data_IF_205519437090
#
_entry.id   IF_205519437090
#
_cell.length_a   1.000
_cell.length_b   1.000
_cell.length_c   1.000
_cell.angle_alpha   90.00
_cell.angle_beta   90.00
_cell.angle_gamma   90.00
#
_symmetry.space_group_name_H-M   'P 1'
#
loop_
_entity.id
_entity.type
_entity.pdbx_description
1 polymer ?
#
# COMPACT_ATOMS: atom_id res chain seq x y z
N UNK A 1 5.89 34.24 -33.29
CA UNK A 1 5.96 33.04 -31.90
C UNK A 1 6.72 31.92 -32.83
N UNK A 2 7.96 31.63 -32.31
CA UNK A 2 8.29 30.62 -33.62
C UNK A 2 9.25 29.73 -32.26
N UNK A 3 8.05 28.37 -32.15
CA UNK A 3 8.72 27.45 -30.90
C UNK A 3 10.21 26.78 -31.56
N UNK A 4 10.80 26.52 -31.13
CA UNK A 4 12.08 25.71 -31.07
C UNK A 4 11.65 24.52 -30.31
N UNK A 5 11.43 23.22 -30.81
CA UNK A 5 11.46 22.08 -30.34
C UNK A 5 12.90 21.42 -29.74
N UNK A 6 12.78 21.07 -28.95
CA UNK A 6 14.19 20.60 -28.00
C UNK A 6 14.77 19.32 -29.07
N UNK A 7 15.96 19.24 -29.82
CA UNK A 7 16.57 18.87 -30.34
C UNK A 7 17.48 17.94 -29.24
N UNK A 8 17.00 17.30 -28.56
CA UNK A 8 17.45 16.05 -27.60
C UNK A 8 18.00 15.00 -28.71
N UNK A 9 19.17 16.16 -29.11
CA UNK A 9 20.20 14.53 -30.21
C UNK A 9 21.12 13.97 -29.30
N UNK A 10 20.66 12.90 -28.50
CA UNK A 10 20.78 12.06 -27.80
C UNK A 10 22.32 11.90 -28.31
N UNK A 11 23.50 11.96 -28.38
CA UNK A 11 24.94 11.51 -28.79
C UNK A 11 25.22 10.10 -29.16
N UNK A 12 24.40 9.23 -29.96
CA UNK A 12 24.78 8.27 -30.14
C UNK A 12 26.36 7.81 -29.88
N UNK A 13 26.58 6.58 -29.05
CA UNK A 13 27.83 6.13 -28.91
C UNK A 13 28.75 6.13 -30.26
N UNK A 14 29.98 6.08 -29.96
CA UNK A 14 30.34 6.08 -31.10
C UNK A 14 30.82 4.52 -31.91
N UNK A 15 30.55 4.43 -32.73
CA UNK A 15 30.81 2.53 -33.73
C UNK A 15 31.51 1.77 -33.28
N UNK A 16 31.06 0.69 -32.78
CA UNK A 16 32.38 -0.19 -32.17
C UNK A 16 32.52 -0.73 -33.24
N UNK A 17 34.06 -0.90 -32.68
CA UNK A 17 34.83 -0.92 -34.27
C UNK A 17 35.01 -2.65 -34.65
N UNK A 18 34.29 -3.06 -34.18
CA UNK A 18 33.96 -4.43 -34.89
C UNK A 18 32.31 -5.26 -35.37
N UNK A 19 32.71 -5.43 -36.06
CA UNK A 19 31.15 -6.14 -37.03
C UNK A 19 30.80 -7.82 -36.91
N UNK A 20 31.55 -7.69 -34.99
CA UNK A 20 31.05 -9.04 -34.71
C UNK A 20 29.87 -8.70 -33.54
N UNK A 21 28.93 -9.48 -33.98
CA UNK A 21 27.94 -10.36 -33.27
C UNK A 21 28.24 -10.09 -31.50
N UNK A 22 27.03 -9.69 -31.03
CA UNK A 22 26.75 -10.11 -29.41
C UNK A 22 26.98 -11.78 -29.65
N UNK A 23 27.70 -11.87 -28.78
CA UNK A 23 28.30 -12.94 -28.27
C UNK A 23 26.53 -14.03 -27.20
N UNK A 24 26.33 -15.40 -27.14
CA UNK A 24 25.36 -15.67 -26.93
C UNK A 24 25.60 -15.52 -24.76
N UNK A 25 26.36 -14.78 -24.12
CA UNK A 25 27.19 -14.75 -22.87
C UNK A 25 26.30 -13.60 -22.90
N UNK A 26 26.32 -12.42 -23.41
CA UNK A 26 26.10 -11.23 -23.47
C UNK A 26 24.60 -11.12 -23.52
N UNK A 27 23.72 -11.86 -24.52
CA UNK A 27 22.62 -11.72 -24.58
C UNK A 27 22.00 -12.82 -23.17
N UNK A 28 22.23 -13.70 -22.85
CA UNK A 28 22.08 -14.60 -21.77
C UNK A 28 21.95 -13.91 -20.49
N UNK A 29 23.00 -12.94 -20.04
CA UNK A 29 23.42 -12.11 -19.24
C UNK A 29 22.52 -11.24 -19.05
N UNK A 30 22.13 -10.34 -20.37
CA UNK A 30 20.53 -9.94 -20.21
C UNK A 30 19.31 -9.83 -20.23
N UNK A 31 18.90 -11.10 -20.63
CA UNK A 31 17.72 -11.79 -20.00
C UNK A 31 17.42 -12.50 -18.92
N UNK A 32 18.80 -12.68 -18.09
CA UNK A 32 18.86 -13.05 -17.22
C UNK A 32 18.48 -12.06 -15.94
N UNK A 33 19.77 -10.99 -16.24
CA UNK A 33 19.25 -9.53 -15.66
C UNK A 33 17.73 -8.90 -15.62
N UNK A 34 17.09 -8.92 -17.11
CA UNK A 34 15.45 -8.56 -16.96
C UNK A 34 14.58 -9.17 -16.09
N UNK A 35 14.63 -10.40 -16.33
CA UNK A 35 13.98 -11.21 -16.10
C UNK A 35 13.94 -11.56 -14.38
N UNK A 36 14.89 -10.55 -14.11
CA UNK A 36 14.49 -10.35 -12.01
C UNK A 36 13.92 -8.92 -12.12
N UNK A 37 14.04 -8.03 -13.35
CA UNK A 37 13.02 -6.65 -13.04
C UNK A 37 11.75 -7.31 -13.27
N UNK A 38 11.36 -8.23 -13.99
CA UNK A 38 10.03 -8.86 -14.33
C UNK A 38 9.55 -9.45 -13.42
N UNK A 39 10.08 -10.26 -12.43
CA UNK A 39 10.09 -10.96 -11.50
C UNK A 39 9.40 -10.01 -10.01
N UNK A 40 10.52 -8.63 -9.64
CA UNK A 40 10.08 -7.89 -8.54
C UNK A 40 8.99 -7.06 -9.17
N UNK A 41 9.00 -6.60 -10.47
CA UNK A 41 7.59 -5.83 -11.15
C UNK A 41 6.73 -6.42 -10.88
N UNK A 42 6.46 -7.68 -11.12
CA UNK A 42 5.10 -8.67 -10.82
C UNK A 42 5.09 -8.70 -9.47
N UNK A 43 5.87 -8.79 -8.52
CA UNK A 43 6.18 -9.19 -6.77
C UNK A 43 5.53 -7.27 -6.24
N UNK A 44 5.41 -6.05 -6.92
CA UNK A 44 5.44 -4.69 -6.67
C UNK A 44 3.79 -4.59 -7.28
N UNK A 45 3.24 -4.96 -8.01
CA UNK A 45 1.51 -5.29 -8.52
C UNK A 45 1.27 -5.74 -7.36
N UNK A 46 1.51 -7.01 -7.19
CA UNK A 46 1.21 -7.88 -6.36
C UNK A 46 0.86 -7.51 -5.10
N UNK A 47 1.76 -6.52 -4.44
CA UNK A 47 2.26 -5.96 -3.24
C UNK A 47 1.14 -4.54 -3.13
N UNK A 48 0.87 -3.93 -4.13
CA UNK A 48 -0.38 -2.79 -4.98
C UNK A 48 -1.92 -3.41 -4.49
N UNK A 49 -1.85 -4.75 -5.26
CA UNK A 49 -3.55 -5.22 -5.21
C UNK A 49 -3.59 -5.39 -3.95
N UNK A 50 -2.64 -5.93 -3.04
CA UNK A 50 -2.77 -6.22 -1.66
C UNK A 50 -3.40 -5.31 -0.06
N UNK A 51 -3.04 -3.78 -1.16
CA UNK A 51 -3.34 -3.07 -0.23
C UNK A 51 -5.00 -2.35 -0.68
N UNK A 52 -5.49 -2.57 -1.42
CA UNK A 52 -7.16 -2.23 -1.38
C UNK A 52 -7.95 -2.81 0.10
N UNK A 53 -7.15 -3.82 0.46
CA UNK A 53 -7.84 -3.83 2.06
C UNK A 53 -6.56 -3.69 3.05
N UNK A 54 -6.14 -2.54 3.43
CA UNK A 54 -4.93 -2.67 4.12
C UNK A 54 -5.59 -3.21 5.75
N UNK A 55 -3.90 -3.97 5.57
CA UNK A 55 -3.98 -4.25 7.30
C UNK A 55 -2.23 -3.53 7.80
N UNK A 56 -2.29 -3.76 8.88
CA UNK A 56 -0.59 -3.78 9.10
C UNK A 56 0.43 -4.75 8.74
N UNK A 57 -0.12 -5.65 8.73
CA UNK A 57 0.72 -7.01 8.26
C UNK A 57 1.19 -7.04 6.38
N UNK A 58 -0.07 -6.20 6.12
CA UNK A 58 0.01 -6.12 4.43
C UNK A 58 0.74 -4.58 4.11
N UNK A 59 0.62 -3.58 4.65
CA UNK A 59 1.37 -2.55 4.95
C UNK A 59 3.11 -3.14 4.82
N UNK A 60 3.16 -3.72 5.86
CA UNK A 60 4.91 -3.60 6.36
C UNK A 60 5.26 -4.73 4.65
N UNK A 61 4.18 -5.79 4.35
CA UNK A 61 4.73 -6.45 3.33
C UNK A 61 4.81 -5.69 2.19
N UNK A 62 4.48 -4.71 1.95
CA UNK A 62 4.72 -3.64 0.85
C UNK A 62 5.70 -2.85 1.01
N UNK A 63 6.02 -2.64 2.35
CA UNK A 63 7.47 -1.94 2.50
C UNK A 63 8.63 -2.64 2.06
N UNK A 64 8.47 -3.75 2.32
CA UNK A 64 9.56 -4.75 2.32
C UNK A 64 9.68 -5.11 0.46
N UNK A 65 8.55 -5.28 -0.01
CA UNK A 65 8.59 -5.12 -1.71
C UNK A 65 9.38 -3.86 -1.75
N UNK A 66 9.06 -2.69 -1.27
CA UNK A 66 9.61 -1.32 -2.03
C UNK A 66 11.16 -1.11 -1.62
N UNK A 67 11.99 -1.56 -0.21
CA UNK A 67 12.29 -1.38 0.16
C UNK A 67 13.79 -2.33 -1.05
N UNK A 68 13.05 -3.92 -1.16
CA UNK A 68 14.01 -4.51 -1.68
C UNK A 68 14.15 -4.16 -3.08
N UNK A 69 12.80 -3.50 -4.06
CA UNK A 69 13.16 -2.79 -4.89
C UNK A 69 14.16 -1.71 -5.01
N UNK A 70 13.75 -0.72 -4.38
CA UNK A 70 15.18 0.62 -3.88
C UNK A 70 16.30 -0.29 -3.91
N UNK A 71 16.57 -1.21 -3.93
CA UNK A 71 18.15 -1.77 -3.57
C UNK A 71 18.35 -2.43 -4.68
N UNK A 72 17.63 -3.21 -5.10
CA UNK A 72 17.99 -4.10 -6.10
C UNK A 72 17.58 -3.37 -7.36
N UNK A 73 16.73 -3.16 -8.09
CA UNK A 73 15.90 -2.63 -9.14
C UNK A 73 16.64 -1.63 -9.42
N UNK A 74 16.12 -0.80 -8.92
CA UNK A 74 16.34 1.25 -9.26
C UNK A 74 17.75 1.23 -9.44
N UNK A 75 19.29 0.59 -8.70
CA UNK A 75 20.51 0.85 -9.24
C UNK A 75 20.72 0.22 -10.90
N UNK A 76 19.13 -0.26 -11.53
CA UNK A 76 19.62 -0.80 -13.07
C UNK A 76 19.10 -0.29 -13.80
N UNK A 77 17.85 0.34 -13.64
CA UNK A 77 17.09 1.13 -14.00
C UNK A 77 17.26 2.60 -14.29
N UNK A 78 17.14 3.56 -12.53
CA UNK A 78 17.49 4.58 -12.97
C UNK A 78 18.91 4.98 -13.06
N UNK A 79 19.43 6.14 -13.69
CA UNK A 79 20.55 6.61 -13.77
C UNK A 79 20.64 7.76 -12.51
N UNK A 80 21.75 7.29 -12.17
CA UNK A 80 22.68 8.42 -11.17
C UNK A 80 23.68 9.56 -12.51
N UNK A 81 23.40 10.72 -12.56
CA UNK A 81 23.65 11.71 -13.27
C UNK A 81 23.91 12.14 -15.03
N UNK A 82 22.23 11.60 -15.65
CA UNK A 82 21.98 11.38 -17.26
C UNK A 82 22.48 10.45 -17.60
N UNK A 83 23.91 9.52 -16.83
CA UNK A 83 24.33 8.52 -17.91
C UNK A 83 23.46 7.75 -17.93
N UNK A 84 23.28 6.47 -19.08
CA UNK A 84 22.94 5.27 -18.94
C UNK A 84 22.12 4.14 -18.29
N UNK A 85 21.06 3.75 -17.96
CA UNK A 85 20.63 2.70 -17.27
C UNK A 85 21.72 1.53 -17.33
N UNK A 86 21.99 0.73 -16.49
CA UNK A 86 22.63 -0.77 -16.67
C UNK A 86 21.99 -1.30 -17.88
N UNK A 87 20.36 -1.50 -17.40
CA UNK A 87 19.52 -2.09 -18.26
C UNK A 87 19.58 -1.39 -19.92
N UNK A 88 19.80 -0.19 -19.82
CA UNK A 88 20.24 0.26 -21.56
C UNK A 88 21.09 -0.03 -22.01
N UNK A 89 22.27 0.24 -21.65
CA UNK A 89 23.53 -0.56 -21.86
C UNK A 89 23.92 -1.99 -22.10
N UNK A 90 22.52 -3.03 -21.18
CA UNK A 90 22.80 -4.23 -21.77
C UNK A 90 21.92 -4.83 -23.08
N UNK A 91 20.69 -3.76 -23.21
CA UNK A 91 20.09 -3.76 -23.96
C UNK A 91 20.56 -3.32 -25.32
N UNK A 92 21.38 -2.33 -25.73
CA UNK A 92 22.37 -1.53 -26.30
C UNK A 92 23.26 -2.83 -26.83
N UNK A 93 23.66 -3.39 -25.86
CA UNK A 93 24.92 -4.34 -26.46
C UNK A 93 24.25 -5.33 -26.78
N UNK A 94 23.27 -5.85 -27.15
CA UNK A 94 22.36 -7.31 -27.36
C UNK A 94 21.89 -6.90 -28.74
N UNK A 95 22.53 -5.95 -29.57
CA UNK A 95 22.03 -5.69 -30.54
C UNK A 95 23.36 -5.23 -32.04
N UNK A 96 23.77 -5.39 -32.50
CA UNK A 96 24.50 -5.20 -33.47
C UNK A 96 24.53 -4.15 -34.16
N UNK A 97 25.39 -3.23 -33.83
CA UNK A 97 25.52 -1.67 -34.96
C UNK A 97 24.86 -1.65 -36.40
N UNK A 98 25.41 -2.92 -36.88
CA UNK A 98 24.90 -3.05 -38.48
C UNK A 98 23.57 -4.10 -38.52
N UNK A 99 22.81 -4.82 -37.32
CA UNK A 99 21.84 -5.41 -37.63
C UNK A 99 20.48 -4.85 -38.35
N UNK A 100 20.41 -3.21 -38.37
CA UNK A 100 19.54 -2.01 -38.87
C UNK A 100 19.95 -1.23 -40.38
N UNK A 101 19.24 -1.01 -41.28
CA UNK A 101 19.15 0.16 -41.75
C UNK A 101 18.81 1.13 -41.57
N UNK A 102 18.82 2.78 -42.13
CA UNK A 102 18.60 4.03 -41.71
C UNK A 102 17.24 4.02 -41.41
N UNK A 103 16.12 2.89 -42.06
CA UNK A 103 14.68 3.37 -41.51
C UNK A 103 14.49 2.01 -40.75
N UNK A 104 15.86 1.91 -39.48
CA UNK A 104 14.97 1.41 -38.56
C UNK A 104 14.59 -0.53 -38.91
N UNK A 105 14.81 -0.90 -40.17
CA UNK A 105 14.41 -2.38 -40.46
C UNK A 105 15.55 -3.20 -40.32
N UNK A 106 15.32 -4.78 -39.97
CA UNK A 106 16.55 -5.80 -39.78
C UNK A 106 17.17 -5.83 -41.53
N UNK A 107 18.39 -5.56 -41.50
CA UNK A 107 19.28 -6.36 -42.89
C UNK A 107 18.93 -7.52 -43.30
N UNK A 108 18.39 -7.28 -44.72
CA UNK A 108 18.30 -9.00 -45.02
C UNK A 108 19.27 -10.10 -45.24
N UNK A 109 20.47 -9.32 -45.32
CA UNK A 109 21.94 -10.28 -45.31
C UNK A 109 22.45 -10.58 -44.13
N UNK A 110 21.81 -9.78 -42.44
CA UNK A 110 22.04 -10.45 -41.19
C UNK A 110 21.67 -11.05 -40.71
N UNK A 111 19.97 -11.22 -41.15
CA UNK A 111 18.97 -12.68 -40.59
C UNK A 111 19.28 -13.62 -41.56
N UNK A 112 19.71 -13.53 -43.12
CA UNK A 112 20.21 -14.95 -44.02
C UNK A 112 21.24 -15.25 -43.21
N UNK A 113 22.12 -14.55 -42.58
CA UNK A 113 23.52 -15.38 -42.25
C UNK A 113 23.31 -15.70 -40.89
N UNK A 114 22.53 -15.19 -40.22
CA UNK A 114 21.98 -15.91 -38.76
C UNK A 114 21.33 -17.22 -39.20
N UNK A 115 20.45 -17.08 -40.04
CA UNK A 115 19.81 -18.26 -40.63
C UNK A 115 20.85 -19.42 -40.96
N UNK A 116 21.16 -18.88 -41.97
CA UNK A 116 22.77 -19.31 -42.58
C UNK A 116 23.12 -20.64 -41.41
N UNK A 117 23.48 -19.61 -40.27
CA UNK A 117 24.73 -20.32 -38.99
C UNK A 117 23.59 -21.49 -38.15
N UNK A 118 22.43 -20.97 -38.32
CA UNK A 118 21.65 -22.11 -37.25
C UNK A 118 21.11 -23.22 -38.09
N UNK A 119 20.21 -23.21 -39.66
CA UNK A 119 20.49 -24.29 -40.18
C UNK A 119 21.73 -25.11 -40.47
N UNK A 120 22.77 -24.39 -40.46
CA UNK A 120 23.85 -25.34 -40.67
C UNK A 120 24.05 -25.98 -39.53
N UNK A 121 23.53 -25.39 -38.29
CA UNK A 121 24.08 -26.68 -36.93
C UNK A 121 23.50 -27.41 -36.70
N UNK A 122 22.18 -27.99 -37.51
CA UNK A 122 21.19 -29.09 -37.75
C UNK A 122 21.44 -30.16 -38.73
N UNK A 123 21.64 -31.25 -38.40
CA UNK A 123 21.64 -32.18 -39.57
C UNK A 123 20.72 -32.01 -40.44
N UNK A 124 20.80 -31.81 -42.19
CA UNK A 124 19.89 -31.55 -42.87
C UNK A 124 19.64 -32.95 -44.11
N UNK A 125 18.14 -33.79 -44.17
CA UNK A 125 18.34 -34.63 -45.17
C UNK A 125 18.70 -34.09 -46.36
N UNK A 126 19.39 -34.75 -46.94
CA UNK A 126 20.22 -34.69 -48.12
C UNK A 126 19.23 -34.39 -49.06
N UNK A 127 17.55 -34.71 -49.28
CA UNK A 127 16.47 -34.76 -50.23
C UNK A 127 16.04 -33.50 -50.33
N UNK A 128 15.99 -32.23 -49.39
CA UNK A 128 15.26 -31.32 -49.11
C UNK A 128 16.20 -29.92 -50.12
N UNK A 129 14.91 -29.42 -51.21
CA UNK A 129 15.88 -28.24 -51.97
C UNK A 129 15.56 -26.95 -50.90
N UNK A 130 17.21 -27.11 -50.23
CA UNK A 130 17.67 -26.42 -48.97
C UNK A 130 17.21 -25.14 -49.37
N UNK A 131 17.94 -24.47 -51.17
CA UNK A 131 17.74 -23.11 -51.47
C UNK A 131 16.59 -22.26 -51.44
N UNK A 132 15.33 -23.24 -51.81
CA UNK A 132 13.64 -23.16 -51.90
C UNK A 132 13.12 -22.88 -50.02
N UNK A 133 14.10 -23.56 -49.46
CA UNK A 133 13.61 -23.48 -47.96
C UNK A 133 14.02 -22.31 -47.51
N UNK A 134 15.19 -22.11 -47.62
CA UNK A 134 15.88 -20.80 -46.78
C UNK A 134 15.91 -19.70 -47.64
N UNK A 135 15.40 -19.75 -48.69
CA UNK A 135 14.57 -18.56 -49.70
C UNK A 135 12.92 -17.94 -49.00
N UNK A 136 12.04 -18.93 -48.51
CA UNK A 136 10.55 -18.86 -47.99
C UNK A 136 11.36 -18.72 -46.43
N UNK A 137 11.74 -19.22 -45.49
CA UNK A 137 11.98 -18.99 -44.35
C UNK A 137 12.59 -17.69 -44.22
N UNK A 138 13.53 -17.20 -44.79
CA UNK A 138 13.86 -15.57 -44.87
C UNK A 138 13.06 -14.54 -45.12
N UNK A 139 12.06 -15.17 -46.54
CA UNK A 139 11.07 -13.98 -46.48
C UNK A 139 10.37 -13.71 -45.59
N UNK A 140 9.82 -15.26 -44.90
CA UNK A 140 9.01 -14.96 -43.20
C UNK A 140 9.20 -14.53 -42.37
N UNK A 141 10.81 -14.84 -42.03
CA UNK A 141 11.36 -14.47 -41.01
C UNK A 141 11.91 -12.54 -41.35
N UNK A 142 11.60 -12.65 -42.55
CA UNK A 142 11.73 -10.82 -42.54
C UNK A 142 10.54 -9.86 -42.54
N UNK A 143 9.15 -10.74 -42.51
CA UNK A 143 7.76 -10.25 -42.68
C UNK A 143 8.25 -9.71 -41.07
N UNK A 144 9.00 -10.84 -40.28
CA UNK A 144 8.59 -10.13 -38.30
C UNK A 144 9.35 -9.58 -38.18
N UNK A 145 10.15 -8.29 -38.68
CA UNK A 145 11.19 -7.41 -38.62
C UNK A 145 11.97 -8.15 -36.97
N UNK A 146 12.34 -9.29 -36.52
CA UNK A 146 13.00 -9.31 -35.22
C UNK A 146 14.25 -8.62 -35.13
N UNK A 147 14.46 -8.17 -33.82
CA UNK A 147 15.09 -7.71 -33.63
C UNK A 147 16.22 -9.00 -33.12
N UNK A 148 17.64 -7.99 -33.06
CA UNK A 148 18.75 -9.44 -32.96
C UNK A 148 18.98 -10.61 -32.53
N UNK A 149 18.82 -9.91 -30.48
CA UNK A 149 18.76 -11.28 -29.55
C UNK A 149 17.48 -12.05 -29.55
N UNK A 150 16.35 -11.20 -30.21
CA UNK A 150 14.88 -12.29 -30.57
C UNK A 150 15.04 -13.70 -31.12
N UNK A 151 15.73 -12.97 -32.88
CA UNK A 151 16.26 -14.24 -33.25
C UNK A 151 17.15 -15.09 -32.97
N UNK A 152 18.21 -14.38 -32.05
CA UNK A 152 19.22 -15.43 -31.27
C UNK A 152 18.77 -16.33 -30.65
N UNK A 153 18.07 -15.99 -29.89
CA UNK A 153 17.14 -16.32 -28.69
C UNK A 153 16.45 -17.96 -29.28
N UNK A 154 15.48 -17.48 -30.37
CA UNK A 154 14.61 -18.66 -31.04
C UNK A 154 15.74 -19.14 -31.63
N UNK A 155 16.66 -19.27 -32.07
CA UNK A 155 17.49 -20.36 -33.27
C UNK A 155 18.16 -21.20 -31.63
N UNK A 156 18.19 -20.43 -31.04
CA UNK A 156 19.30 -21.36 -29.60
C UNK A 156 17.96 -22.06 -28.93
N UNK A 157 16.82 -21.58 -28.58
CA UNK A 157 16.05 -22.55 -28.61
C UNK A 157 15.75 -23.99 -29.34
N UNK A 158 15.50 -23.92 -30.49
CA UNK A 158 15.41 -24.63 -31.66
C UNK A 158 16.95 -25.70 -31.80
N UNK A 159 17.39 -24.71 -31.55
CA UNK A 159 19.06 -25.40 -31.89
C UNK A 159 19.14 -26.61 -30.16
N UNK A 160 18.69 -26.52 -28.98
CA UNK A 160 18.46 -27.11 -27.67
C UNK A 160 17.55 -27.72 -27.64
N UNK A 161 16.26 -28.32 -28.57
CA UNK A 161 15.13 -28.67 -28.24
C UNK A 161 14.19 -29.32 -29.43
N UNK A 162 15.45 -29.50 -30.43
CA UNK A 162 14.29 -30.41 -31.83
C UNK A 162 16.37 -30.79 -32.08
N UNK A 163 15.85 -32.01 -32.57
CA UNK A 163 17.15 -32.90 -32.82
C UNK A 163 17.02 -33.17 -34.69
N UNK A 164 15.59 -32.68 -35.10
CA UNK A 164 15.71 -32.48 -36.45
C UNK A 164 15.52 -31.22 -36.98
N UNK A 165 15.80 -30.89 -38.35
CA UNK A 165 16.04 -29.43 -39.04
C UNK A 165 13.97 -28.87 -39.06
N UNK A 166 13.93 -27.97 -37.97
CA UNK A 166 12.56 -27.26 -37.70
C UNK A 166 11.88 -26.90 -39.03
N UNK A 167 10.46 -27.02 -38.70
CA UNK A 167 9.92 -26.58 -40.51
C UNK A 167 9.85 -25.17 -39.83
N UNK A 168 9.09 -24.37 -41.28
CA UNK A 168 9.76 -22.76 -41.23
C UNK A 168 7.92 -22.65 -40.09
N UNK A 169 7.09 -22.97 -39.78
CA UNK A 169 6.01 -22.65 -38.88
C UNK A 169 6.91 -22.66 -37.54
N UNK A 170 7.50 -23.70 -37.20
CA UNK A 170 8.19 -23.98 -35.89
C UNK A 170 9.08 -22.89 -35.94
N UNK A 171 9.97 -22.52 -36.62
CA UNK A 171 11.29 -21.28 -36.15
C UNK A 171 9.91 -20.05 -36.39
N UNK A 172 9.10 -19.39 -36.81
CA UNK A 172 8.03 -18.52 -37.07
C UNK A 172 7.24 -18.63 -35.14
N UNK A 173 6.98 -19.83 -34.79
CA UNK A 173 6.56 -20.11 -33.39
C UNK A 173 7.44 -19.73 -32.26
N UNK A 174 8.63 -20.01 -32.51
CA UNK A 174 10.00 -19.77 -31.37
C UNK A 174 10.19 -18.27 -31.73
N UNK A 175 10.08 -17.46 -32.74
CA UNK A 175 10.31 -15.90 -32.84
C UNK A 175 9.09 -15.44 -32.50
N UNK A 176 8.13 -15.92 -32.69
CA UNK A 176 6.71 -15.21 -31.76
C UNK A 176 7.11 -15.35 -29.80
N UNK A 177 7.29 -16.37 -29.62
CA UNK A 177 7.43 -16.41 -28.31
C UNK A 177 8.47 -16.11 -27.82
N UNK A 178 10.06 -15.96 -28.32
CA UNK A 178 10.29 -15.08 -28.21
C UNK A 178 10.56 -13.49 -27.89
N UNK A 179 10.08 -13.36 -28.85
CA UNK A 179 9.04 -12.26 -28.94
C UNK A 179 8.49 -11.40 -28.06
N UNK A 180 7.29 -12.08 -27.44
CA UNK A 180 6.85 -12.14 -26.30
C UNK A 180 7.31 -12.03 -24.82
N UNK A 181 8.10 -12.56 -24.59
CA UNK A 181 9.34 -12.72 -23.47
C UNK A 181 10.06 -11.95 -23.10
N UNK A 182 10.66 -11.08 -24.60
CA UNK A 182 11.60 -10.23 -25.06
C UNK A 182 10.74 -8.66 -24.63
N UNK A 183 9.37 -8.71 -24.67
CA UNK A 183 8.46 -7.69 -24.70
C UNK A 183 8.35 -8.06 -23.11
N UNK A 184 8.19 -8.59 -22.55
CA UNK A 184 7.90 -8.67 -21.07
C UNK A 184 8.78 -7.88 -20.37
N UNK A 185 10.09 -8.61 -20.78
CA UNK A 185 11.71 -7.93 -20.32
C UNK A 185 11.75 -6.19 -20.15
N UNK A 186 11.30 -5.49 -21.95
CA UNK A 186 11.36 -4.44 -22.31
C UNK A 186 10.12 -3.38 -21.42
N UNK A 187 9.04 -3.93 -21.07
CA UNK A 187 8.11 -3.70 -20.42
C UNK A 187 8.41 -3.03 -19.49
N UNK A 188 9.16 -4.41 -18.79
CA UNK A 188 9.75 -3.94 -16.94
C UNK A 188 10.66 -2.98 -16.86
N UNK A 189 11.60 -2.94 -17.96
CA UNK A 189 12.30 -1.97 -18.03
C UNK A 189 12.01 -0.50 -17.86
N UNK A 190 10.98 -0.23 -18.97
CA UNK A 190 10.22 0.83 -19.29
C UNK A 190 8.81 1.17 -17.99
N UNK A 191 8.41 0.04 -16.62
CA UNK A 191 7.05 0.68 -16.33
C UNK A 191 8.01 0.64 -14.73
N UNK A 192 8.83 -0.47 -14.77
CA UNK A 192 9.29 -0.69 -13.33
C UNK A 192 9.34 0.65 -12.33
N UNK A 193 9.75 2.04 -12.62
CA UNK A 193 9.76 3.12 -11.99
C UNK A 193 8.38 3.58 -11.25
N UNK A 194 7.73 3.67 -12.54
CA UNK A 194 6.05 3.73 -12.66
C UNK A 194 5.56 2.95 -11.43
N UNK A 195 5.73 1.86 -11.31
CA UNK A 195 5.02 0.79 -10.49
C UNK A 195 5.43 0.87 -9.37
N UNK A 196 6.87 1.07 -8.95
CA UNK A 196 7.49 1.76 -7.60
C UNK A 196 6.97 2.92 -6.96
N UNK A 197 7.03 3.75 -7.90
CA UNK A 197 6.05 5.18 -7.04
C UNK A 197 4.36 5.13 -7.04
N UNK A 198 3.68 4.26 -7.83
CA UNK A 198 2.79 3.93 -7.65
C UNK A 198 2.33 2.87 -6.29
N UNK A 199 3.66 1.87 -6.02
CA UNK A 199 3.93 1.26 -4.98
C UNK A 199 3.89 2.07 -3.73
N UNK A 200 4.73 3.11 -3.41
CA UNK A 200 5.18 3.70 -2.66
C UNK A 200 4.24 5.35 -1.91
N UNK A 201 3.03 5.40 -3.43
CA UNK A 201 2.07 6.20 -3.09
C UNK A 201 0.87 5.35 -2.29
N UNK A 202 0.68 4.09 -2.69
CA UNK A 202 -0.39 2.94 -1.92
C UNK A 202 0.10 2.61 -0.39
N UNK A 203 1.15 2.70 -0.31
CA UNK A 203 1.55 1.89 0.77
C UNK A 203 1.06 3.55 1.42
N UNK A 204 1.05 4.81 1.48
CA UNK A 204 1.20 6.06 2.51
C UNK A 204 -0.29 6.12 2.46
N UNK A 205 -1.25 5.90 1.43
CA UNK A 205 -2.62 5.86 1.31
C UNK A 205 -3.17 4.88 2.31
N UNK A 206 -2.67 3.41 2.42
CA UNK A 206 -3.27 2.59 3.57
C UNK A 206 -2.78 2.80 4.52
N UNK A 207 -1.42 3.28 5.34
CA UNK A 207 -1.23 3.55 6.25
C UNK A 207 -2.21 4.78 7.04
N UNK A 208 -2.29 6.18 6.47
CA UNK A 208 -3.38 7.00 6.67
C UNK A 208 -4.61 6.60 6.87
N UNK A 209 -5.35 5.08 6.12
CA UNK A 209 -6.12 4.98 6.48
C UNK A 209 -6.47 4.39 7.66
N UNK A 210 -5.43 3.05 7.79
CA UNK A 210 -5.62 2.93 9.19
C UNK A 210 -5.19 3.48 10.31
N UNK A 211 -4.44 4.60 10.22
CA UNK A 211 -4.16 5.95 11.33
C UNK A 211 -5.65 6.55 11.69
N UNK A 212 -6.52 6.66 10.30
CA UNK A 212 -8.00 7.17 10.76
C UNK A 212 -9.02 5.97 11.32
N UNK A 213 -8.93 4.49 10.85
CA UNK A 213 -9.57 3.70 11.53
C UNK A 213 -9.20 3.59 13.30
N UNK A 214 -7.90 3.42 13.41
CA UNK A 214 -7.47 3.61 14.72
C UNK A 214 -7.88 4.95 15.65
N UNK A 215 -8.03 5.87 15.19
CA UNK A 215 -8.84 7.22 16.12
C UNK A 215 -10.19 7.08 16.08
N UNK A 216 -11.10 6.63 14.73
CA UNK A 216 -12.59 6.00 15.15
C UNK A 216 -12.51 5.02 16.16
N UNK A 217 -12.11 4.13 16.29
CA UNK A 217 -12.04 2.93 17.08
C UNK A 217 -12.15 3.69 18.44
N UNK A 218 -10.45 4.31 18.47
CA UNK A 218 -10.37 4.99 19.80
C UNK A 218 -11.57 5.73 20.94
N UNK A 219 -11.62 7.01 19.70
CA UNK A 219 -12.91 7.64 19.79
C UNK A 219 -14.56 6.76 20.24
N UNK A 220 -14.49 6.05 19.46
CA UNK A 220 -16.10 5.50 19.49
C UNK A 220 -15.83 4.66 20.90
N UNK A 221 -14.48 3.32 21.29
CA UNK A 221 -14.62 3.04 22.50
C UNK A 221 -14.31 4.02 23.84
N UNK A 222 -13.98 5.15 23.45
CA UNK A 222 -13.82 6.57 24.32
C UNK A 222 -15.39 6.91 25.29
N UNK A 223 -16.18 7.03 23.88
CA UNK A 223 -17.05 7.60 23.89
C UNK A 223 -18.43 6.44 24.66
N UNK A 224 -18.12 5.35 23.90
CA UNK A 224 -19.12 4.24 24.51
C UNK A 224 -18.39 4.19 26.23
N UNK A 225 -17.49 3.65 26.59
CA UNK A 225 -16.73 4.07 28.11
C UNK A 225 -17.53 5.12 28.92
N UNK A 226 -17.38 6.18 28.11
CA UNK A 226 -18.28 7.43 28.73
C UNK A 226 -19.77 7.22 29.15
N UNK A 227 -20.44 6.83 27.99
CA UNK A 227 -21.78 6.10 28.12
C UNK A 227 -22.41 5.03 29.20
N UNK A 228 -21.11 4.50 29.27
CA UNK A 228 -21.22 3.25 30.39
C UNK A 228 -21.28 3.49 31.83
N UNK A 229 -20.32 4.60 31.81
CA UNK A 229 -19.80 5.19 32.80
C UNK A 229 -21.36 5.91 33.49
N UNK A 230 -21.60 6.96 32.95
CA UNK A 230 -23.05 8.31 32.79
C UNK A 230 -24.24 6.82 33.40
N UNK A 231 -24.41 6.04 32.18
CA UNK A 231 -25.60 4.96 32.84
C UNK A 231 -25.29 4.25 34.21
N UNK A 232 -23.95 3.82 34.63
CA UNK A 232 -23.57 3.45 35.52
C UNK A 232 -23.83 4.32 37.02
N UNK A 233 -23.69 5.62 37.04
CA UNK A 233 -23.98 7.02 37.48
C UNK A 233 -25.20 7.04 38.11
N UNK A 234 -26.05 7.11 36.99
CA UNK A 234 -27.82 7.12 36.98
C UNK A 234 -28.18 6.00 37.31
N UNK A 235 -27.89 4.63 37.75
CA UNK A 235 -28.34 3.83 37.88
C UNK A 235 -27.85 3.65 39.58
N UNK A 236 -26.95 4.13 40.60
CA UNK A 236 -26.85 4.25 41.48
C UNK A 236 -28.27 4.72 42.36
N UNK A 237 -28.63 3.74 43.83
CA UNK A 237 -29.58 4.47 44.24
C UNK A 237 -29.69 6.15 44.87
N UNK A 238 -30.67 6.23 44.89
CA UNK A 238 -30.59 7.98 44.88
C UNK A 238 -30.90 8.10 46.50
N UNK A 239 -29.64 9.33 46.69
CA UNK A 239 -29.39 10.11 48.31
C UNK A 239 -30.29 11.23 48.02
N UNK A 240 -30.70 11.85 49.14
CA UNK A 240 -30.73 12.95 49.95
C UNK A 240 -29.72 14.14 48.83
N UNK A 241 -30.39 14.87 48.85
CA UNK A 241 -29.57 16.11 47.68
C UNK A 241 -28.99 15.87 46.60
N UNK A 242 -29.58 14.78 46.09
CA UNK A 242 -29.75 14.16 44.57
C UNK A 242 -30.47 15.08 43.91
N UNK A 243 -29.97 15.87 42.70
CA UNK A 243 -30.95 16.46 41.36
C UNK A 243 -31.32 15.11 40.73
N UNK A 244 -32.95 15.37 40.30
CA UNK A 244 -33.80 14.29 39.39
C UNK A 244 -34.92 14.97 38.98
N UNK A 245 -35.08 14.28 37.74
CA UNK A 245 -35.94 14.68 36.29
C UNK A 245 -36.82 13.57 36.80
N UNK A 246 -38.49 14.32 36.67
CA UNK A 246 -39.05 13.80 36.36
C UNK A 246 -40.23 13.98 34.80
N UNK A 247 -40.69 13.72 34.15
CA UNK A 247 -41.49 14.10 32.95
C UNK A 247 -42.56 14.97 33.12
N UNK A 248 -42.93 14.80 34.54
CA UNK A 248 -44.87 15.49 34.26
C UNK A 248 -43.99 16.95 35.15
N UNK A 249 -42.87 17.02 36.07
CA UNK A 249 -42.80 18.14 37.03
C UNK A 249 -41.50 19.19 36.76
N UNK A 250 -40.46 18.38 35.70
CA UNK A 250 -39.35 18.53 35.59
C UNK A 250 -38.50 18.17 36.53
N UNK A 251 -37.31 19.70 36.86
CA UNK A 251 -35.97 19.28 37.78
C UNK A 251 -36.42 19.44 39.43
N UNK A 252 -35.54 18.54 40.06
CA UNK A 252 -35.79 18.97 41.36
C UNK A 252 -34.70 18.25 42.21
N UNK A 253 -35.05 18.74 43.86
CA UNK A 253 -33.72 17.90 44.70
C UNK A 253 -34.67 17.19 45.30
N UNK A 254 -34.06 15.79 45.45
CA UNK A 254 -34.16 14.75 46.64
C UNK A 254 -34.07 15.86 47.96
N UNK A 255 -34.89 15.79 48.78
CA UNK A 255 -35.18 16.32 50.38
C UNK A 255 -35.16 15.20 51.45
N UNK A 256 -35.70 14.12 51.38
CA UNK A 256 -36.34 12.98 52.22
C UNK A 256 -36.21 11.46 51.80
N UNK A 257 -35.77 10.86 52.30
CA UNK A 257 -36.29 9.28 51.44
C UNK A 257 -37.01 8.56 52.83
N UNK A 258 -38.36 8.45 52.36
CA UNK A 258 -39.00 8.15 53.39
C UNK A 258 -39.55 7.01 53.25
N UNK A 259 -39.68 5.93 54.79
CA UNK A 259 -39.61 4.39 54.29
C UNK A 259 -41.19 4.04 54.77
N UNK A 260 -41.91 3.79 53.27
CA UNK A 260 -42.79 3.63 53.81
C UNK A 260 -43.75 1.98 54.64
N UNK A 261 -43.11 1.29 54.14
CA UNK A 261 -43.28 -0.16 54.13
C UNK A 261 -41.69 -0.74 54.19
N UNK A 262 -42.06 -1.83 54.78
CA UNK A 262 -40.50 -3.15 54.71
C UNK A 262 -39.76 -3.42 53.10
N UNK A 263 -40.45 -2.58 52.14
CA UNK A 263 -40.17 -3.13 50.75
C UNK A 263 -40.52 -1.90 49.85
N UNK A 264 -41.02 -0.94 50.26
CA UNK A 264 -41.26 0.33 49.59
C UNK A 264 -40.10 2.06 50.57
N UNK A 265 -40.32 2.48 49.81
CA UNK A 265 -39.81 3.69 49.81
C UNK A 265 -40.09 4.95 49.10
N UNK A 266 -40.39 5.72 49.20
CA UNK A 266 -41.13 7.43 48.83
C UNK A 266 -39.50 8.07 48.64
N UNK A 267 -39.66 9.35 47.94
CA UNK A 267 -38.88 10.38 47.80
C UNK A 267 -39.80 11.63 47.88
N UNK A 268 -38.65 12.10 48.82
CA UNK A 268 -39.85 13.63 48.96
C UNK A 268 -38.84 14.62 48.02
N UNK A 269 -39.48 14.58 47.33
CA UNK A 269 -38.76 16.01 46.05
C UNK A 269 -39.07 17.35 46.33
N UNK A 270 -38.58 18.20 46.50
CA UNK A 270 -38.78 19.47 46.02
C UNK A 270 -38.13 19.76 44.44
N UNK A 271 -39.47 20.26 43.79
CA UNK A 271 -39.09 20.70 42.34
C UNK A 271 -39.04 22.25 42.10
N UNK A 272 -38.34 22.61 41.51
CA UNK A 272 -37.76 24.16 40.89
C UNK A 272 -38.84 24.98 40.82
N UNK A 273 -39.82 24.26 40.41
CA UNK A 273 -41.21 25.05 40.28
C UNK A 273 -41.68 25.28 41.80
N UNK A 274 -41.58 25.37 43.19
CA UNK A 274 -41.80 25.38 44.12
C UNK A 274 -43.11 23.91 44.73
N UNK A 275 -43.19 23.21 43.77
CA UNK A 275 -44.06 22.26 44.59
C UNK A 275 -43.58 21.18 45.13
N UNK A 276 -43.54 20.43 46.04
CA UNK A 276 -43.42 19.11 47.10
C UNK A 276 -44.01 17.61 46.14
N UNK A 277 -43.26 16.85 45.85
CA UNK A 277 -44.23 15.65 45.86
C UNK A 277 -43.37 14.14 46.53
N UNK A 278 -43.89 13.50 47.36
CA UNK A 278 -44.05 11.77 47.08
C UNK A 278 -44.08 10.87 46.15
N UNK A 279 -42.76 10.79 45.17
CA UNK A 279 -43.09 9.76 44.19
C UNK A 279 -42.13 7.90 44.56
N UNK A 280 -42.94 7.35 43.87
CA UNK A 280 -41.66 6.46 43.83
C UNK A 280 -40.22 6.51 42.75
N UNK A 281 -38.89 6.22 43.23
CA UNK A 281 -37.71 5.55 42.65
C UNK A 281 -38.06 5.85 40.81
N UNK A 282 -39.23 5.10 40.76
CA UNK A 282 -38.97 4.40 39.21
C UNK A 282 -39.74 6.05 38.44
N UNK A 283 -40.16 6.94 39.05
CA UNK A 283 -40.53 8.14 38.32
C UNK A 283 -39.49 9.09 37.62
N UNK A 284 -38.33 9.01 38.81
CA UNK A 284 -37.05 9.63 38.98
C UNK A 284 -36.06 8.92 37.99
N UNK A 285 -35.54 10.26 36.42
CA UNK A 285 -33.94 10.16 36.17
C UNK A 285 -32.82 10.83 37.02
N UNK A 286 -31.89 9.91 37.65
CA UNK A 286 -31.23 10.87 38.49
C UNK A 286 -30.17 11.94 37.44
N UNK A 287 -30.44 13.14 37.70
CA UNK A 287 -28.91 13.90 37.14
C UNK A 287 -27.82 14.04 37.54
N UNK A 288 -26.85 14.30 36.59
CA UNK A 288 -25.51 14.29 37.01
C UNK A 288 -25.10 15.22 36.60
N UNK A 289 -23.45 15.89 36.62
CA UNK A 289 -23.16 16.84 36.33
C UNK A 289 -22.85 16.44 34.46
N UNK A 290 -23.58 17.97 34.01
CA UNK A 290 -23.56 17.67 32.28
C UNK A 290 -24.64 17.22 31.93
N UNK A 291 -25.48 16.38 33.01
CA UNK A 291 -27.31 16.40 32.23
C UNK A 291 -27.86 18.33 32.32
N UNK A 292 -28.88 18.22 31.32
CA UNK A 292 -29.35 19.83 31.24
C UNK A 292 -30.19 19.55 32.57
N UNK A 293 -30.11 20.94 32.79
CA UNK A 293 -30.85 21.32 34.26
C UNK A 293 -30.06 20.52 35.45
N UNK A 294 -28.65 19.93 35.38
CA UNK A 294 -28.50 19.89 36.40
C UNK A 294 -27.51 21.30 37.02
N UNK A 295 -28.37 21.50 38.04
CA UNK A 295 -27.91 22.77 38.89
C UNK A 295 -26.70 21.88 40.05
N UNK A 296 -25.77 22.53 40.02
CA UNK A 296 -25.17 21.42 41.82
C UNK A 296 -26.00 22.47 42.70
N UNK A 297 -26.22 21.32 43.76
CA UNK A 297 -26.96 21.78 45.17
C UNK A 297 -26.44 23.03 45.83
N UNK A 298 -26.96 24.05 45.44
CA UNK A 298 -26.80 24.87 46.21
C UNK A 298 -26.35 24.92 47.88
N UNK A 299 -24.91 25.20 48.20
CA UNK A 299 -24.31 24.66 49.25
C UNK A 299 -25.30 24.90 50.30
N UNK A 300 -25.55 24.06 51.48
CA UNK A 300 -26.12 24.71 52.78
C UNK A 300 -25.44 25.62 52.97
N UNK A 301 -26.55 26.88 52.89
CA UNK A 301 -25.44 27.92 53.67
C UNK A 301 -24.85 27.51 55.15
N UNK A 302 -23.53 26.45 55.14
CA UNK A 302 -23.86 26.40 56.82
C UNK A 302 -23.46 27.92 57.56
N UNK A 303 -24.44 28.10 58.41
CA UNK A 303 -24.81 28.63 58.83
C UNK A 303 -23.94 28.48 60.47
N UNK A 304 -22.77 29.79 59.81
CA UNK A 304 -21.75 29.74 60.51
C UNK A 304 -22.09 29.77 62.03
N UNK A 305 -21.92 28.14 62.73
CA UNK A 305 -22.61 28.34 64.09
C UNK A 305 -21.40 28.99 65.28
N UNK A 306 -21.92 30.14 65.66
CA UNK A 306 -20.76 31.40 65.82
C UNK A 306 -20.37 30.54 66.71
N UNK A 307 -18.91 30.21 66.79
CA UNK A 307 -17.73 29.60 67.73
C UNK A 307 -18.54 29.66 68.93
N UNK A 308 -18.31 28.12 69.68
CA UNK A 308 -18.52 29.00 71.11
C UNK A 308 -17.85 29.53 71.38
N UNK A 309 -17.78 30.57 72.80
CA UNK A 309 -16.59 30.91 73.19
C UNK A 309 -15.64 30.06 73.75
N UNK A 310 -14.15 29.62 73.47
CA UNK A 310 -13.42 29.02 74.16
C UNK A 310 -13.49 29.61 75.49
N UNK A 311 -13.57 28.38 76.20
CA UNK A 311 -13.53 28.36 77.58
C UNK A 311 -12.00 28.51 77.96
N UNK A 312 -11.74 29.82 78.72
CA UNK A 312 -10.62 29.80 79.22
C UNK A 312 -9.70 28.12 79.52
N UNK A 313 -8.84 28.07 79.30
CA UNK A 313 -7.96 26.82 79.45
C UNK A 313 -6.95 27.39 80.96
N UNK A 314 -7.74 27.03 82.15
CA UNK A 314 -7.21 26.83 83.23
C UNK A 314 -6.00 26.07 83.99
N UNK A 315 -5.04 26.95 83.18
CA UNK A 315 -3.80 26.03 83.91
C UNK A 315 -3.65 25.75 85.05
N UNK A 316 -4.17 24.43 85.43
CA UNK A 316 -3.57 24.27 87.02
C UNK A 316 -1.98 24.10 86.99
N UNK A 317 -1.56 24.17 87.45
CA UNK A 317 0.51 24.06 87.75
C UNK A 317 0.15 23.16 89.04
N UNK A 318 0.77 22.27 88.53
CA UNK A 318 0.83 20.56 89.70
C UNK A 318 2.53 20.67 89.14
N UNK A 319 2.92 21.11 90.56
CA UNK A 319 4.40 21.31 91.17
C UNK A 319 4.64 19.89 91.61
N UNK A 320 5.92 19.01 91.01
CA UNK A 320 6.93 18.61 91.80
C UNK A 320 6.35 16.95 92.37
N UNK A 321 6.62 16.14 92.23
CA UNK A 321 7.43 14.97 92.53
C UNK A 321 8.13 14.02 91.37
#
# INVERSE_FOLDING_TARGET
MSGQLPQDQRRLPAPRSGNEWPNQFVITKAANKLDRLVAEMARMVRAINSLEKPTAQRVELAKEAAIDCERRVLPLVVSKDDERSEADELLDRCEPDNWRDENGRPLKSEIAKMLAIHMGSIPMPSNIGVAVFTRVLLDDVMALEPSFFILESACRELRTTKDWHPSIAEVIAAIKKQRGEWCERLDAVECIEGVYAELVEAIAEAEAQLATEEERRIKAAAERRRAEERKAAKSQPLVVGDRVRTVDHGTGTVLEIVPIHRFYVEYLVRFDTTSLWHLSAAYFERLIAGDEGYEPPALPMIEHKPSLPMEPITLTDHETC
#
